data_IF_501122505416
#
_entry.id   IF_501122505416
#
_cell.length_a   1.000
_cell.length_b   1.000
_cell.length_c   1.000
_cell.angle_alpha   90.00
_cell.angle_beta   90.00
_cell.angle_gamma   90.00
#
_symmetry.space_group_name_H-M   'P 1'
#
loop_
_entity.id
_entity.type
_entity.pdbx_description
1 polymer ?
#
# COMPACT_ATOMS: atom_id res chain seq x y z
N UNK A 1 -22.87 39.06 32.55
CA UNK A 1 -21.21 38.66 32.36
C UNK A 1 -20.77 37.55 33.11
N UNK A 2 -20.49 36.32 32.79
CA UNK A 2 -20.11 36.15 32.23
C UNK A 2 -20.07 34.34 31.90
N UNK A 3 -20.67 34.05 31.05
CA UNK A 3 -20.11 32.42 30.50
C UNK A 3 -19.76 32.23 29.33
N UNK A 4 -18.83 32.68 29.87
CA UNK A 4 -17.89 32.53 28.58
C UNK A 4 -16.70 31.71 28.57
N UNK A 5 -16.43 30.66 29.48
CA UNK A 5 -15.18 29.96 29.75
C UNK A 5 -15.18 28.52 28.97
N UNK A 6 -16.21 27.72 28.27
CA UNK A 6 -16.18 26.61 28.25
C UNK A 6 -16.82 26.03 26.66
N UNK A 7 -16.11 27.00 25.78
CA UNK A 7 -16.81 26.19 24.24
C UNK A 7 -14.92 26.33 23.62
N UNK A 8 -13.88 26.66 24.08
CA UNK A 8 -13.13 26.15 23.64
C UNK A 8 -12.09 24.99 22.99
N UNK A 9 -12.73 23.85 24.27
CA UNK A 9 -12.03 22.43 24.21
C UNK A 9 -12.93 21.35 23.24
N UNK A 10 -13.93 21.83 22.46
CA UNK A 10 -14.99 21.22 21.94
C UNK A 10 -14.53 21.72 20.46
N UNK A 11 -13.67 21.90 19.81
CA UNK A 11 -13.47 22.35 18.26
C UNK A 11 -12.78 21.36 17.61
N UNK A 12 -11.99 21.28 18.72
CA UNK A 12 -10.21 20.49 18.15
C UNK A 12 -10.86 19.09 17.65
N UNK A 13 -11.57 17.98 17.72
CA UNK A 13 -11.66 16.56 17.84
C UNK A 13 -12.45 16.52 16.32
N UNK A 14 -12.86 17.12 15.81
CA UNK A 14 -14.38 17.13 14.80
C UNK A 14 -13.10 17.41 13.74
N UNK A 15 -12.19 17.58 13.41
CA UNK A 15 -11.18 17.46 11.64
C UNK A 15 -10.82 16.03 11.25
N UNK A 16 -10.75 15.43 12.70
CA UNK A 16 -10.04 14.11 12.37
C UNK A 16 -10.76 12.95 11.66
N UNK A 17 -12.27 13.33 11.84
CA UNK A 17 -13.19 12.30 11.51
C UNK A 17 -13.98 12.63 10.14
N UNK A 18 -13.79 13.10 9.25
CA UNK A 18 -14.40 12.94 8.13
C UNK A 18 -13.33 13.56 6.32
N UNK A 19 -12.34 13.18 6.74
CA UNK A 19 -11.57 12.58 5.88
C UNK A 19 -11.59 11.14 5.26
N UNK A 20 -13.01 10.91 5.07
CA UNK A 20 -13.40 9.66 5.07
C UNK A 20 -12.68 10.21 2.86
N UNK A 21 -11.41 9.98 2.77
CA UNK A 21 -10.54 9.50 1.23
C UNK A 21 -11.76 9.30 0.98
N UNK A 22 -12.62 9.68 -0.59
CA UNK A 22 -13.32 9.01 -1.53
C UNK A 22 -12.56 8.07 -1.98
N UNK A 23 -12.59 6.65 -1.95
CA UNK A 23 -11.83 5.54 -2.55
C UNK A 23 -12.01 5.91 -3.80
N UNK A 24 -11.18 6.55 -4.58
CA UNK A 24 -10.84 6.50 -5.98
C UNK A 24 -9.26 5.91 -6.13
N UNK A 25 -9.12 4.75 -7.13
CA UNK A 25 -8.13 4.15 -7.38
C UNK A 25 -7.14 5.18 -7.89
N UNK A 26 -7.69 6.15 -8.19
CA UNK A 26 -6.80 7.17 -8.99
C UNK A 26 -5.20 7.74 -8.03
N UNK A 27 -4.88 7.51 -6.94
CA UNK A 27 -4.02 7.45 -6.48
C UNK A 27 -3.15 6.39 -6.01
N UNK A 28 -3.80 5.10 -6.30
CA UNK A 28 -3.17 3.97 -6.30
C UNK A 28 -1.55 3.93 -6.13
N UNK A 29 -1.01 4.06 -7.45
CA UNK A 29 0.41 4.22 -7.75
C UNK A 29 1.42 5.01 -6.65
N UNK A 30 0.97 6.11 -6.36
CA UNK A 30 1.70 6.72 -5.37
C UNK A 30 1.32 6.77 -3.76
N UNK A 31 0.46 6.14 -3.55
CA UNK A 31 0.09 4.95 -2.29
C UNK A 31 1.08 4.14 -1.85
N UNK A 32 1.06 3.28 -3.61
CA UNK A 32 1.98 2.55 -3.41
C UNK A 32 3.67 2.18 -2.86
N UNK A 33 3.72 3.59 -3.31
CA UNK A 33 5.35 4.04 -3.34
C UNK A 33 5.48 4.66 -1.96
N UNK A 34 4.40 4.84 -1.29
CA UNK A 34 4.36 5.90 0.42
C UNK A 34 4.44 4.68 1.17
N UNK A 35 3.36 3.05 0.62
CA UNK A 35 3.63 1.97 2.00
C UNK A 35 4.84 1.55 1.60
N UNK A 36 5.43 1.37 0.36
CA UNK A 36 6.85 0.63 0.57
C UNK A 36 7.67 1.17 1.23
N UNK A 37 7.91 3.20 0.95
CA UNK A 37 8.88 3.81 1.52
C UNK A 37 8.72 3.83 3.24
N UNK A 38 7.42 3.26 3.80
CA UNK A 38 7.05 3.10 5.15
C UNK A 38 7.39 1.43 5.60
N UNK A 39 6.69 0.69 4.89
CA UNK A 39 7.34 -0.51 5.39
C UNK A 39 8.87 -1.30 5.16
N UNK A 40 9.09 -0.47 4.45
CA UNK A 40 11.29 -1.07 3.79
C UNK A 40 11.62 -0.35 4.15
N UNK A 41 11.41 0.84 4.61
CA UNK A 41 12.30 1.88 5.69
C UNK A 41 12.86 2.40 4.93
N UNK A 42 12.94 2.62 3.32
CA UNK A 42 13.53 3.48 2.36
C UNK A 42 12.99 4.40 1.68
N UNK A 43 13.56 5.28 1.25
CA UNK A 43 13.50 7.04 0.84
C UNK A 43 12.81 6.72 -0.63
N UNK A 44 11.62 7.44 -1.26
CA UNK A 44 10.99 7.13 -2.17
C UNK A 44 11.64 7.12 -3.59
N UNK A 45 13.28 7.63 -3.42
CA UNK A 45 14.20 8.36 -4.98
C UNK A 45 15.12 7.09 -4.60
N UNK A 46 14.77 5.81 -3.60
CA UNK A 46 15.85 4.62 -3.51
C UNK A 46 14.33 4.03 -4.81
N UNK A 47 13.57 3.68 -4.88
CA UNK A 47 12.54 2.91 -5.20
C UNK A 47 12.47 3.54 -7.04
N UNK A 48 13.09 2.09 -7.37
CA UNK A 48 13.42 2.07 -8.82
C UNK A 48 12.18 1.49 -9.54
N UNK A 49 11.06 2.49 -10.17
CA UNK A 49 9.58 1.50 -10.31
C UNK A 49 10.19 0.29 -11.41
N UNK A 50 11.09 0.67 -12.63
CA UNK A 50 11.18 0.01 -13.56
C UNK A 50 11.85 -1.30 -13.80
N UNK A 51 12.69 -1.63 -12.22
CA UNK A 51 13.66 -2.28 -12.04
C UNK A 51 12.49 -3.56 -11.33
N UNK A 52 12.88 -4.47 -11.22
CA UNK A 52 12.23 -5.66 -10.62
C UNK A 52 12.59 -6.04 -8.88
N UNK A 53 11.93 -6.39 -8.21
CA UNK A 53 12.26 -6.96 -6.83
C UNK A 53 13.39 -7.14 -6.28
N UNK A 54 14.13 -8.22 -7.13
CA UNK A 54 15.38 -8.19 -6.87
C UNK A 54 16.64 -7.56 -7.53
N UNK A 55 15.88 -6.67 -8.26
CA UNK A 55 17.28 -5.65 -8.94
C UNK A 55 17.41 -3.67 -8.07
N UNK A 56 16.45 -3.91 -7.21
CA UNK A 56 16.66 -2.85 -6.22
C UNK A 56 18.36 -3.22 -5.71
N UNK A 57 17.93 -1.37 -4.63
CA UNK A 57 19.63 -1.45 -3.50
C UNK A 57 18.94 -1.83 -2.29
N UNK A 58 17.88 -2.26 -2.08
CA UNK A 58 17.19 -2.85 -0.67
C UNK A 58 16.98 -4.47 -1.54
N UNK A 59 16.84 -4.92 -0.17
CA UNK A 59 15.75 -6.78 -0.32
C UNK A 59 14.38 -6.45 0.32
N UNK A 60 13.35 -7.21 -0.22
CA UNK A 60 12.16 -7.52 -0.54
C UNK A 60 12.25 -8.97 -0.49
N UNK A 61 10.73 -9.24 0.47
CA UNK A 61 10.36 -10.42 0.87
C UNK A 61 8.76 -10.52 0.67
N UNK A 62 8.25 -11.55 0.09
CA UNK A 62 6.92 -11.80 0.57
C UNK A 62 6.15 -11.38 1.29
N UNK A 63 6.56 -11.26 2.49
CA UNK A 63 5.60 -10.96 3.93
C UNK A 63 5.86 -9.26 3.69
N UNK A 64 7.21 -8.59 3.37
CA UNK A 64 7.20 -7.19 3.26
C UNK A 64 6.29 -6.78 2.17
N UNK A 65 5.86 -7.45 0.73
CA UNK A 65 5.04 -7.21 0.22
C UNK A 65 3.33 -7.04 0.88
N UNK A 66 3.38 -8.22 1.02
CA UNK A 66 2.15 -8.69 1.69
C UNK A 66 1.65 -7.18 2.98
N UNK A 67 3.01 -6.65 3.95
CA UNK A 67 2.52 -5.91 4.81
C UNK A 67 2.49 -4.66 4.04
N UNK A 68 3.16 -4.54 2.74
CA UNK A 68 2.45 -3.15 1.89
C UNK A 68 1.30 -3.00 1.60
N UNK A 69 0.65 -4.41 0.92
CA UNK A 69 -1.01 -4.43 0.67
C UNK A 69 -1.41 -4.41 2.11
N UNK A 70 -1.02 -4.48 2.70
CA UNK A 70 -2.42 -4.21 4.40
C UNK A 70 -2.07 -2.53 4.54
N UNK A 71 -0.97 -2.49 4.47
CA UNK A 71 -0.66 -1.02 4.32
C UNK A 71 -1.46 -0.11 3.50
N UNK A 72 -2.08 -0.16 2.15
CA UNK A 72 -2.95 -0.05 1.27
C UNK A 72 -3.83 -0.43 1.76
N UNK A 73 -4.31 -1.32 2.10
CA UNK A 73 -5.69 -1.62 2.63
C UNK A 73 -6.08 -0.31 3.71
N UNK A 74 -5.35 -0.27 4.33
CA UNK A 74 -5.59 0.81 5.66
C UNK A 74 -6.19 2.53 4.93
N UNK A 75 -4.64 2.59 4.19
CA UNK A 75 -4.61 3.89 3.49
C UNK A 75 -5.78 4.33 1.98
N UNK A 76 -6.85 2.83 1.85
CA UNK A 76 -7.60 3.45 0.90
C UNK A 76 -9.15 2.82 1.31
N UNK A 77 -9.20 2.44 2.24
CA UNK A 77 -10.55 2.03 3.50
C UNK A 77 -11.38 0.55 2.29
N UNK A 78 -10.17 -0.13 1.31
CA UNK A 78 -10.54 -0.76 0.64
C UNK A 78 -10.11 -2.11 0.75
N UNK A 79 -10.62 -3.34 0.65
CA UNK A 79 -10.39 -4.72 0.80
C UNK A 79 -9.54 -5.26 -0.23
N UNK A 80 -8.70 -5.26 -0.63
CA UNK A 80 -7.52 -6.00 -1.66
C UNK A 80 -7.29 -7.64 -1.45
N UNK A 81 -7.57 -8.55 -1.62
CA UNK A 81 -7.63 -9.94 -1.88
C UNK A 81 -6.40 -10.46 -2.72
N UNK A 82 -5.76 -11.39 -1.68
CA UNK A 82 -4.44 -11.43 -2.00
C UNK A 82 -4.73 -12.44 -3.48
N UNK A 83 -5.51 -12.93 -4.31
CA UNK A 83 -6.03 -13.96 -4.76
C UNK A 83 -5.53 -12.50 -6.42
N UNK A 84 -5.86 -11.48 -5.97
CA UNK A 84 -6.22 -10.60 -7.06
C UNK A 84 -4.59 -9.41 -7.28
N UNK A 85 -3.91 -9.97 -5.78
CA UNK A 85 -2.55 -8.42 -6.00
C UNK A 85 -1.19 -9.39 -5.29
N UNK A 86 -1.47 -10.85 -4.30
CA UNK A 86 -0.23 -11.14 -4.01
C UNK A 86 0.30 -12.65 -5.05
N UNK A 87 -1.00 -13.25 -5.16
CA UNK A 87 -0.90 -14.47 -5.87
C UNK A 87 -0.61 -13.90 -7.77
N UNK A 88 -0.47 -13.19 -8.25
CA UNK A 88 -0.11 -12.93 -9.47
C UNK A 88 1.26 -12.67 -9.33
N UNK A 89 1.80 -12.13 -8.25
CA UNK A 89 3.14 -11.55 -8.32
C UNK A 89 4.57 -13.16 -7.76
N UNK A 90 4.08 -13.80 -6.92
CA UNK A 90 4.49 -15.03 -6.42
C UNK A 90 4.25 -15.93 -7.12
N UNK A 91 5.33 -17.08 -6.82
CA UNK A 91 5.40 -18.11 -6.57
C UNK A 91 5.85 -19.14 -5.57
N UNK A 92 5.37 -20.36 -5.36
CA UNK A 92 6.00 -21.33 -4.50
C UNK A 92 7.16 -22.31 -4.90
N UNK A 93 8.66 -21.45 -4.23
CA UNK A 93 9.95 -22.42 -4.81
C UNK A 93 9.68 -24.27 -4.15
N UNK A 94 9.50 -25.03 -4.69
CA UNK A 94 9.68 -26.52 -4.27
C UNK A 94 11.45 -26.49 -3.78
N UNK A 95 12.22 -25.99 -4.03
CA UNK A 95 13.57 -26.41 -3.62
C UNK A 95 13.90 -25.76 -2.05
N UNK A 96 13.77 -24.73 -2.37
CA UNK A 96 13.82 -23.88 -1.01
C UNK A 96 12.55 -23.47 -0.05
N UNK A 97 11.35 -24.64 -0.67
CA UNK A 97 9.93 -25.07 0.18
C UNK A 97 9.46 -23.29 0.99
N UNK A 98 9.79 -22.25 0.25
CA UNK A 98 9.15 -21.03 0.63
C UNK A 98 8.74 -20.19 -0.46
N UNK A 99 7.89 -19.19 -0.18
CA UNK A 99 7.12 -17.95 -1.09
C UNK A 99 8.32 -17.39 -2.04
N UNK A 100 8.62 -17.23 -2.97
CA UNK A 100 9.04 -16.39 -3.76
C UNK A 100 8.51 -15.24 -5.05
N UNK A 101 9.11 -13.95 -4.49
CA UNK A 101 8.63 -13.20 -5.78
C UNK A 101 8.88 -13.78 -7.27
N UNK A 102 8.27 -13.75 -8.41
CA UNK A 102 8.40 -13.91 -9.47
C UNK A 102 9.69 -12.91 -9.83
N UNK A 103 10.62 -12.95 -10.38
CA UNK A 103 11.83 -12.56 -10.62
C UNK A 103 11.89 -11.76 -11.61
N UNK A 104 10.55 -11.50 -12.98
CA UNK A 104 10.49 -10.45 -13.42
C UNK A 104 9.72 -9.23 -12.95
N UNK A 105 9.18 -9.45 -11.99
CA UNK A 105 7.96 -8.48 -11.89
C UNK A 105 8.52 -7.31 -11.11
N UNK A 106 8.44 -6.40 -11.60
CA UNK A 106 8.83 -4.82 -11.19
C UNK A 106 7.60 -4.32 -10.58
N UNK A 107 8.16 -2.89 -9.77
CA UNK A 107 7.24 -2.33 -9.03
C UNK A 107 6.00 -1.46 -9.55
N UNK A 108 6.30 -1.44 -10.74
CA UNK A 108 5.69 -1.24 -11.56
C UNK A 108 4.25 -1.63 -12.16
N UNK A 109 4.76 -3.27 -12.13
CA UNK A 109 3.71 -4.03 -12.46
C UNK A 109 2.75 -4.58 -10.95
N UNK A 110 3.49 -4.39 -10.45
CA UNK A 110 3.01 -4.41 -8.93
C UNK A 110 2.15 -3.66 -8.70
N UNK A 111 2.31 -1.86 -8.91
CA UNK A 111 1.61 -0.99 -8.79
C UNK A 111 -0.22 -0.82 -9.63
N UNK A 112 0.30 -1.52 -11.18
CA UNK A 112 -0.72 -1.80 -11.95
C UNK A 112 -1.93 -3.31 -11.28
N UNK A 113 -0.90 -4.36 -10.65
CA UNK A 113 -1.36 -5.23 -10.31
C UNK A 113 -2.39 -4.67 -8.66
N UNK A 114 -2.23 -3.83 -7.88
CA UNK A 114 -2.95 -3.55 -6.80
C UNK A 114 -3.68 -2.03 -7.50
N UNK A 115 -3.66 -1.57 -8.33
CA UNK A 115 -4.61 -1.01 -9.26
C UNK A 115 -6.18 -1.35 -9.68
N UNK A 116 -5.79 -2.29 -10.37
CA UNK A 116 -6.21 -3.09 -10.89
C UNK A 116 -7.22 -4.35 -10.18
N UNK A 117 -6.59 -4.55 -9.03
CA UNK A 117 -7.72 -5.04 -7.57
C UNK A 117 -8.51 -4.01 -7.01
N UNK A 118 -7.85 -2.58 -6.51
CA UNK A 118 -8.65 -1.76 -6.19
C UNK A 118 -10.12 -1.38 -7.27
N UNK A 119 -9.84 -1.28 -8.45
CA UNK A 119 -10.71 -0.96 -9.35
C UNK A 119 -11.64 -2.09 -9.42
N UNK A 120 -11.58 -3.19 -9.19
CA UNK A 120 -12.40 -4.28 -9.06
C UNK A 120 -13.37 -4.72 -8.32
N UNK A 121 -12.57 -4.24 -6.75
CA UNK A 121 -12.75 -4.09 -5.55
C UNK A 121 -14.27 -3.00 -5.07
N UNK A 122 -14.41 -2.15 -6.16
CA UNK A 122 -15.21 -1.22 -6.44
C UNK A 122 -16.22 -1.67 -6.81
N UNK A 123 -16.88 -2.47 -7.72
CA UNK A 123 -17.51 -3.00 -8.55
C UNK A 123 -18.34 -4.34 -8.67
#
# INVERSE_FOLDING_TARGET
MSYLKLVFCSVLTITYSNFVWASSCDEIDDKVLDAMTKTLNVHMDEIAIDKTFYDQNFDTDVLDLISVVVDMEEAIGVELKDEDVVDPIVYFDEEELEPKIKDRVTVREFQETVHKACVNSLG
#
